data_IF_965178612413
#
_entry.id   IF_965178612413
#
_cell.length_a   1.000
_cell.length_b   1.000
_cell.length_c   1.000
_cell.angle_alpha   90.00
_cell.angle_beta   90.00
_cell.angle_gamma   90.00
#
_symmetry.space_group_name_H-M   'P 1'
#
loop_
_entity.id
_entity.type
_entity.pdbx_description
1 polymer ?
#
# COMPACT_ATOMS: atom_id res chain seq x y z
N UNK A 1 -19.37 -20.45 -40.14
CA UNK A 1 -18.45 -21.05 -39.23
C UNK A 1 -17.14 -20.00 -39.66
N UNK A 2 -16.32 -19.68 -37.82
CA UNK A 2 -15.68 -19.29 -37.91
C UNK A 2 -16.17 -17.34 -37.21
N UNK A 3 -16.17 -16.83 -36.06
CA UNK A 3 -15.14 -16.76 -34.94
C UNK A 3 -13.66 -15.31 -35.03
N UNK A 4 -14.22 -14.77 -33.93
CA UNK A 4 -13.24 -13.85 -33.53
C UNK A 4 -13.27 -12.58 -33.96
N UNK A 5 -13.90 -11.49 -33.06
CA UNK A 5 -12.98 -10.38 -32.61
C UNK A 5 -12.45 -8.95 -32.63
N UNK A 6 -13.14 -7.86 -32.76
CA UNK A 6 -12.28 -6.50 -32.63
C UNK A 6 -13.58 -6.30 -32.16
N UNK A 7 -13.83 -4.93 -31.03
CA UNK A 7 -12.97 -4.32 -29.89
C UNK A 7 -13.25 -3.19 -30.06
N UNK A 8 -13.95 -2.84 -28.54
CA UNK A 8 -14.26 -1.60 -28.28
C UNK A 8 -14.61 -1.29 -26.96
N UNK A 9 -13.91 -0.71 -26.17
CA UNK A 9 -13.78 0.16 -24.80
C UNK A 9 -15.32 0.56 -23.97
N UNK A 10 -15.68 0.00 -22.79
CA UNK A 10 -16.32 0.24 -22.00
C UNK A 10 -15.79 0.60 -20.83
N UNK A 11 -15.47 1.74 -20.48
CA UNK A 11 -15.01 2.52 -19.18
C UNK A 11 -15.92 2.49 -18.19
N UNK A 12 -15.57 1.86 -16.80
CA UNK A 12 -16.45 1.68 -15.42
C UNK A 12 -17.24 2.66 -15.01
N UNK A 13 -18.14 2.20 -15.35
CA UNK A 13 -19.79 2.94 -14.93
C UNK A 13 -19.70 3.11 -13.37
N UNK A 14 -18.70 2.78 -12.41
CA UNK A 14 -18.46 2.68 -11.45
C UNK A 14 -18.50 4.03 -10.67
N UNK A 15 -17.69 4.86 -11.53
CA UNK A 15 -17.18 6.49 -11.18
C UNK A 15 -18.65 7.31 -11.31
N UNK A 16 -19.04 7.42 -11.82
CA UNK A 16 -20.34 8.08 -12.26
C UNK A 16 -21.62 7.70 -10.93
N UNK A 17 -21.80 6.96 -11.27
CA UNK A 17 -23.02 6.25 -9.66
C UNK A 17 -22.79 6.92 -8.52
N UNK A 18 -21.35 7.07 -8.22
CA UNK A 18 -20.86 7.60 -6.82
C UNK A 18 -21.16 8.87 -6.88
N UNK A 19 -20.92 9.61 -7.72
CA UNK A 19 -20.51 11.11 -7.72
C UNK A 19 -22.65 11.68 -7.75
N UNK A 20 -23.10 10.76 -8.60
CA UNK A 20 -24.48 11.34 -8.63
C UNK A 20 -25.48 10.93 -7.44
N UNK A 21 -24.42 10.24 -6.59
CA UNK A 21 -25.41 10.00 -5.36
C UNK A 21 -25.18 10.84 -4.07
N UNK A 22 -23.86 11.29 -4.20
CA UNK A 22 -23.72 12.23 -3.24
C UNK A 22 -24.48 13.67 -3.33
N UNK A 23 -24.23 14.14 -5.20
CA UNK A 23 -25.00 15.26 -5.36
C UNK A 23 -26.18 15.36 -5.24
N UNK A 24 -27.17 13.88 -5.24
CA UNK A 24 -28.69 14.56 -4.58
C UNK A 24 -28.68 14.07 -3.25
N UNK A 25 -27.87 13.27 -2.95
CA UNK A 25 -28.12 13.68 -0.99
C UNK A 25 -27.89 15.44 -0.48
N UNK A 26 -26.98 16.07 -1.34
CA UNK A 26 -26.48 17.44 -0.94
C UNK A 26 -28.41 18.59 -1.29
N UNK A 27 -28.59 17.86 -2.13
CA UNK A 27 -30.03 18.90 -2.34
C UNK A 27 -31.00 18.19 -1.82
N UNK A 28 -31.40 17.38 -1.08
CA UNK A 28 -32.44 16.61 -0.77
C UNK A 28 -32.51 17.31 0.68
N UNK A 29 -31.99 18.01 1.36
CA UNK A 29 -31.55 18.35 2.68
C UNK A 29 -32.32 19.54 2.75
N UNK A 30 -32.80 20.11 2.43
CA UNK A 30 -33.73 21.42 2.26
C UNK A 30 -35.16 21.19 2.09
N UNK A 31 -35.66 21.44 3.38
CA UNK A 31 -36.73 21.10 3.83
C UNK A 31 -37.46 22.68 4.53
N UNK A 32 -38.17 23.37 4.30
CA UNK A 32 -38.54 24.95 4.67
C UNK A 32 -37.81 25.36 5.83
N UNK A 33 -37.45 26.38 5.96
CA UNK A 33 -37.45 27.24 7.40
C UNK A 33 -37.53 28.56 7.20
N UNK A 34 -38.36 28.74 8.21
CA UNK A 34 -38.79 30.51 8.61
C UNK A 34 -37.84 31.37 7.94
N UNK A 35 -38.09 32.46 7.62
CA UNK A 35 -36.93 33.26 7.27
C UNK A 35 -36.85 34.52 8.26
N UNK A 36 -35.93 34.06 9.16
CA UNK A 36 -35.23 35.47 9.98
C UNK A 36 -34.51 35.60 9.28
N UNK A 37 -33.93 37.29 9.12
CA UNK A 37 -32.42 37.77 8.55
C UNK A 37 -31.54 37.22 9.82
N UNK A 38 -30.89 36.15 8.93
CA UNK A 38 -29.58 35.78 9.80
C UNK A 38 -28.40 36.75 9.66
N UNK A 39 -27.57 36.71 11.30
CA UNK A 39 -26.66 37.63 11.78
C UNK A 39 -25.39 37.40 10.65
N UNK A 40 -24.64 38.41 9.76
CA UNK A 40 -23.32 37.83 9.20
C UNK A 40 -22.32 36.78 9.85
N UNK A 41 -22.80 35.53 9.33
CA UNK A 41 -21.61 34.40 10.19
C UNK A 41 -20.60 34.80 9.63
N UNK A 42 -19.51 35.11 10.64
CA UNK A 42 -17.73 34.61 9.90
C UNK A 42 -17.65 33.55 10.03
N UNK A 43 -17.41 32.95 9.01
CA UNK A 43 -17.36 31.15 9.01
C UNK A 43 -15.45 31.15 8.98
N UNK A 44 -14.68 30.80 9.98
CA UNK A 44 -13.32 31.06 9.78
C UNK A 44 -12.63 30.30 8.62
N UNK A 45 -11.63 30.56 8.45
CA UNK A 45 -10.95 30.44 7.30
C UNK A 45 -10.72 28.69 6.78
N UNK A 46 -11.13 27.77 5.74
CA UNK A 46 -10.47 26.67 5.59
C UNK A 46 -9.10 26.65 6.19
N UNK A 47 -8.81 25.52 7.41
CA UNK A 47 -7.33 25.29 7.54
C UNK A 47 -6.58 25.26 6.19
N UNK A 48 -5.51 25.65 6.15
CA UNK A 48 -4.63 26.11 5.25
C UNK A 48 -3.79 24.36 4.96
N UNK A 49 -3.90 23.91 3.91
CA UNK A 49 -3.29 22.61 3.36
C UNK A 49 -1.61 22.96 3.95
N UNK A 50 -1.61 21.67 4.75
CA UNK A 50 0.08 21.76 5.33
C UNK A 50 0.54 21.07 4.06
N UNK A 51 1.78 21.85 4.23
CA UNK A 51 2.58 21.81 3.08
C UNK A 51 3.29 19.74 3.26
N UNK A 52 3.37 19.59 2.18
CA UNK A 52 3.30 17.94 2.08
C UNK A 52 4.81 17.73 2.15
N UNK A 53 4.62 17.18 4.14
CA UNK A 53 5.80 16.36 4.43
C UNK A 53 6.59 15.56 3.33
N UNK A 54 7.68 15.86 2.74
CA UNK A 54 8.67 14.95 2.46
C UNK A 54 8.64 13.57 3.28
N UNK A 55 8.07 12.69 1.73
CA UNK A 55 7.80 11.06 2.24
C UNK A 55 9.26 10.98 3.02
N UNK A 56 9.09 9.89 4.05
CA UNK A 56 10.30 9.18 4.76
C UNK A 56 11.10 8.61 3.69
N UNK A 57 10.60 8.13 2.59
CA UNK A 57 11.18 7.89 1.50
C UNK A 57 12.21 8.49 0.53
N UNK A 58 11.91 9.73 0.42
CA UNK A 58 12.76 10.91 -0.08
C UNK A 58 13.56 11.61 0.68
N UNK A 59 13.45 11.56 1.89
CA UNK A 59 14.46 11.75 3.07
C UNK A 59 15.62 10.86 3.33
N UNK A 60 15.02 9.91 3.37
CA UNK A 60 16.30 8.15 2.99
C UNK A 60 17.23 8.34 2.03
N UNK A 61 16.14 8.82 0.30
CA UNK A 61 17.28 8.87 -1.03
C UNK A 61 18.18 9.89 -0.71
N UNK A 62 18.11 11.33 -0.02
CA UNK A 62 19.21 12.05 -0.13
C UNK A 62 19.98 12.25 0.62
N UNK A 63 19.76 11.36 2.04
CA UNK A 63 20.97 10.49 3.15
C UNK A 63 21.62 9.51 2.44
N UNK A 64 21.50 8.80 1.76
CA UNK A 64 22.11 7.42 1.34
C UNK A 64 22.40 7.46 0.48
N UNK A 65 22.92 9.22 -0.43
CA UNK A 65 23.03 9.25 -2.00
C UNK A 65 24.92 9.04 -1.76
N UNK A 66 25.46 7.62 -2.23
CA UNK A 66 27.09 7.94 -2.05
C UNK A 66 27.28 7.57 -3.38
N UNK A 67 28.71 8.24 -3.82
CA UNK A 67 29.13 8.24 -4.87
C UNK A 67 29.59 6.90 -5.66
N UNK A 68 29.83 6.22 -4.62
CA UNK A 68 29.98 4.18 -4.77
C UNK A 68 28.66 3.33 -4.50
N UNK A 69 27.47 4.02 -4.23
CA UNK A 69 26.18 3.16 -3.99
C UNK A 69 25.47 3.31 -4.99
N UNK A 70 25.30 2.54 -6.33
CA UNK A 70 24.43 2.72 -7.10
C UNK A 70 22.98 2.48 -6.88
N UNK A 71 22.39 1.94 -5.73
CA UNK A 71 21.40 1.72 -4.97
C UNK A 71 21.14 2.00 -3.45
N UNK A 72 19.77 2.56 -3.79
CA UNK A 72 19.49 2.93 -2.11
C UNK A 72 19.60 1.92 -1.58
N UNK A 73 18.69 0.98 -1.32
CA UNK A 73 18.67 -0.64 -0.73
C UNK A 73 19.97 -1.28 -1.37
N UNK A 74 20.07 -2.03 -0.05
CA UNK A 74 21.29 -3.26 -0.47
C UNK A 74 20.55 -4.20 -0.61
N UNK A 75 20.11 -4.67 -2.04
CA UNK A 75 19.47 -5.44 -2.36
C UNK A 75 19.86 -6.38 -3.50
N UNK A 76 20.65 -6.14 -3.45
CA UNK A 76 21.95 -7.73 -4.42
C UNK A 76 22.51 -8.37 -2.71
N UNK A 77 22.61 -7.89 -1.32
CA UNK A 77 22.70 -8.35 0.06
C UNK A 77 21.79 -8.86 0.25
N UNK A 78 20.37 -8.76 -0.19
CA UNK A 78 19.53 -9.31 0.59
C UNK A 78 19.18 -10.19 -0.09
N UNK A 79 19.22 -10.29 -1.70
CA UNK A 79 19.15 -11.37 -2.39
C UNK A 79 19.97 -12.73 -2.40
N UNK A 80 20.84 -12.06 -1.79
CA UNK A 80 22.19 -13.50 -1.60
C UNK A 80 21.87 -13.47 -0.59
N UNK A 81 21.43 -13.50 0.38
CA UNK A 81 20.82 -13.75 2.03
C UNK A 81 20.85 -15.32 2.21
N UNK A 82 21.63 -16.21 2.89
CA UNK A 82 20.71 -17.50 3.18
C UNK A 82 21.06 -17.71 4.75
N UNK A 83 20.65 -18.96 4.83
CA UNK A 83 20.65 -18.98 6.83
C UNK A 83 21.81 -18.69 7.65
N UNK A 84 23.33 -19.42 6.43
CA UNK A 84 24.17 -19.51 7.09
C UNK A 84 24.90 -18.10 7.02
N UNK A 85 24.75 -17.44 5.71
CA UNK A 85 25.21 -15.86 6.13
C UNK A 85 24.57 -14.68 6.44
N UNK A 86 23.83 -14.86 6.86
CA UNK A 86 22.95 -13.69 7.99
C UNK A 86 22.73 -13.91 9.37
N UNK A 87 23.40 -13.54 9.84
CA UNK A 87 22.95 -13.11 11.61
C UNK A 87 22.01 -13.51 11.72
N UNK A 88 21.05 -14.17 12.62
CA UNK A 88 20.20 -14.41 12.94
C UNK A 88 19.77 -13.47 14.17
N UNK A 89 19.25 -11.98 14.22
CA UNK A 89 18.79 -11.01 15.22
C UNK A 89 18.30 -11.63 15.93
N UNK A 90 18.50 -11.02 17.52
CA UNK A 90 17.32 -11.72 18.48
C UNK A 90 16.20 -11.59 18.20
N UNK A 91 15.09 -13.03 19.04
CA UNK A 91 14.26 -13.46 18.81
C UNK A 91 12.85 -12.83 19.45
N UNK A 92 13.14 -11.53 20.24
CA UNK A 92 12.36 -10.43 20.74
C UNK A 92 11.97 -9.88 19.63
N UNK A 93 12.82 -9.30 18.80
CA UNK A 93 12.63 -8.29 17.40
C UNK A 93 12.56 -9.45 15.73
N UNK A 94 12.17 -10.33 15.85
CA UNK A 94 11.69 -11.27 14.75
C UNK A 94 10.21 -10.80 14.45
N UNK A 95 9.66 -10.40 13.16
CA UNK A 95 8.41 -10.36 12.90
C UNK A 95 7.29 -11.07 13.01
N UNK A 96 7.23 -12.11 14.55
CA UNK A 96 6.36 -12.93 14.80
C UNK A 96 5.28 -13.34 14.86
N UNK A 97 4.42 -11.66 14.31
CA UNK A 97 2.88 -11.57 14.04
C UNK A 97 2.81 -11.89 12.71
N UNK A 98 4.12 -11.70 11.85
CA UNK A 98 3.44 -12.49 10.49
C UNK A 98 3.21 -13.75 10.37
N UNK A 99 3.62 -15.10 11.38
CA UNK A 99 3.43 -15.78 11.51
C UNK A 99 2.27 -16.15 12.28
N UNK A 100 0.94 -16.04 11.71
CA UNK A 100 -0.52 -16.80 12.34
C UNK A 100 -0.39 -17.56 13.56
N UNK A 101 0.65 -18.67 13.44
CA UNK A 101 0.29 -19.65 14.26
C UNK A 101 2.30 -19.71 14.95
N UNK A 102 2.79 -18.44 14.68
CA UNK A 102 3.91 -18.77 14.76
C UNK A 102 5.01 -19.63 14.11
N UNK A 103 5.92 -20.44 14.96
CA UNK A 103 6.80 -21.28 14.12
C UNK A 103 6.41 -22.45 13.38
N UNK A 104 4.91 -23.14 13.74
CA UNK A 104 3.94 -24.35 13.23
C UNK A 104 5.36 -25.28 13.38
N UNK A 105 4.70 -25.68 11.83
CA UNK A 105 5.78 -27.20 11.48
C UNK A 105 6.89 -26.96 11.24
N UNK A 106 7.91 -25.78 10.85
CA UNK A 106 8.60 -25.28 10.77
C UNK A 106 10.11 -25.64 11.76
N UNK A 107 9.74 -26.00 13.05
CA UNK A 107 10.64 -26.32 14.21
C UNK A 107 11.09 -24.82 14.89
N UNK A 108 11.35 -23.95 14.11
CA UNK A 108 11.35 -22.47 14.39
C UNK A 108 10.73 -21.47 13.67
N UNK A 109 10.42 -20.03 14.81
CA UNK A 109 9.84 -18.74 13.56
C UNK A 109 10.95 -18.54 13.06
N UNK A 110 12.44 -18.71 12.89
CA UNK A 110 13.52 -18.06 12.18
C UNK A 110 13.25 -19.03 10.94
N UNK A 111 13.40 -20.73 10.96
CA UNK A 111 12.88 -21.02 9.52
C UNK A 111 11.53 -20.62 8.89
N UNK A 112 10.50 -20.36 9.66
CA UNK A 112 9.16 -20.09 8.98
C UNK A 112 9.23 -19.27 8.55
N UNK A 113 10.26 -17.83 9.19
CA UNK A 113 10.62 -16.61 8.13
C UNK A 113 11.42 -16.71 7.00
N UNK A 114 12.24 -17.69 7.07
CA UNK A 114 12.94 -17.88 5.55
C UNK A 114 12.24 -18.73 4.39
N UNK A 115 11.19 -19.47 5.01
CA UNK A 115 10.33 -20.51 4.56
C UNK A 115 9.29 -19.01 3.35
N UNK A 116 9.03 -18.16 3.79
CA UNK A 116 8.27 -17.14 4.00
C UNK A 116 8.40 -16.47 3.18
N UNK A 117 9.90 -16.33 3.52
CA UNK A 117 10.37 -15.45 1.97
C UNK A 117 10.72 -15.54 0.67
N UNK A 118 11.14 -17.41 0.98
CA UNK A 118 11.92 -17.84 -0.14
C UNK A 118 10.30 -18.10 -0.57
N UNK A 119 8.82 -18.28 -0.36
CA UNK A 119 7.36 -18.36 -0.56
C UNK A 119 6.94 -17.07 -1.60
N UNK A 120 7.36 -16.00 -0.89
CA UNK A 120 6.99 -14.64 -1.32
C UNK A 120 7.94 -14.46 -2.66
N UNK A 121 9.07 -14.48 -2.34
CA UNK A 121 9.96 -14.51 -3.80
C UNK A 121 9.74 -14.99 -5.10
N UNK A 122 8.85 -16.33 -3.93
CA UNK A 122 8.82 -17.25 -6.15
C UNK A 122 7.37 -16.92 -6.60
N UNK A 123 6.34 -15.88 -5.30
CA UNK A 123 5.11 -15.98 -5.94
C UNK A 123 5.54 -14.54 -6.96
N UNK A 124 6.28 -13.76 -6.49
CA UNK A 124 6.23 -11.95 -6.86
C UNK A 124 6.83 -12.71 -8.64
N UNK A 125 7.60 -14.07 -8.65
CA UNK A 125 8.72 -13.84 -9.93
C UNK A 125 7.33 -14.55 -10.86
N UNK A 126 6.29 -15.09 -10.06
CA UNK A 126 5.29 -16.12 -11.22
C UNK A 126 5.96 -17.80 -11.41
N UNK A 127 6.99 -17.81 -10.62
CA UNK A 127 7.50 -19.13 -10.58
C UNK A 127 6.87 -19.96 -10.25
N UNK A 128 5.45 -20.32 -9.25
CA UNK A 128 4.42 -20.98 -8.73
C UNK A 128 4.87 -22.12 -10.14
N UNK A 129 5.19 -23.54 -10.11
CA UNK A 129 5.09 -24.58 -11.12
C UNK A 129 3.96 -24.84 -11.25
N UNK A 130 3.12 -24.26 -12.04
CA UNK A 130 2.53 -25.08 -12.74
C UNK A 130 2.17 -26.59 -13.33
N UNK A 131 2.18 -27.36 -11.93
CA UNK A 131 2.77 -28.74 -12.51
C UNK A 131 1.57 -29.56 -11.77
#
# INVERSE_FOLDING_TARGET
MFNVCQGTSKRSIYSRAMVESYFLKIVAGVGQINVRPAEPMFVSVPPRPQRLLHSEAYIKYIEGLQADSKYISNWDKQLRANTENTPVPDQSRLPTHWLGNGAGNHGSVVNALWMLRDFMMKDALGINKTI
#
